data_IF_796529769968
#
_entry.id   IF_796529769968
#
_cell.length_a   1.000
_cell.length_b   1.000
_cell.length_c   1.000
_cell.angle_alpha   90.00
_cell.angle_beta   90.00
_cell.angle_gamma   90.00
#
_symmetry.space_group_name_H-M   'P 1'
#
loop_
_entity.id
_entity.type
_entity.pdbx_description
1 polymer ?
#
# COMPACT_ATOMS: atom_id res chain seq x y z
N UNK A 1 11.59 -12.08 10.53
CA UNK A 1 9.83 -12.06 10.97
C UNK A 1 8.35 -13.34 10.29
N UNK A 2 7.91 -13.64 11.09
CA UNK A 2 6.76 -14.64 10.69
C UNK A 2 5.64 -14.37 11.53
N UNK A 3 4.46 -14.02 10.31
CA UNK A 3 3.32 -13.30 11.01
C UNK A 3 2.02 -14.45 10.77
N UNK A 4 1.00 -14.91 11.98
CA UNK A 4 -0.05 -16.07 11.06
C UNK A 4 -1.04 -14.80 11.58
N UNK A 5 -2.18 -14.46 10.60
CA UNK A 5 -3.69 -14.10 10.75
C UNK A 5 -4.21 -15.04 11.19
N UNK A 6 -5.52 -14.84 11.90
CA UNK A 6 -6.50 -15.75 12.37
C UNK A 6 -8.15 -14.63 12.02
N UNK A 7 -8.72 -14.90 10.80
CA UNK A 7 -9.66 -14.37 10.89
C UNK A 7 -10.96 -15.18 10.84
N UNK A 8 -12.10 -14.57 11.71
CA UNK A 8 -13.39 -15.63 12.02
C UNK A 8 -14.12 -14.73 10.58
N UNK A 9 -14.28 -15.11 9.96
CA UNK A 9 -14.67 -14.90 8.34
C UNK A 9 -15.77 -16.07 7.79
N UNK A 10 -15.67 -17.26 8.72
CA UNK A 10 -16.53 -18.00 8.70
C UNK A 10 -16.08 -19.53 8.23
N UNK A 11 -14.96 -19.16 7.53
CA UNK A 11 -13.67 -20.30 7.59
C UNK A 11 -13.14 -20.72 8.82
N UNK A 12 -12.71 -20.03 9.78
CA UNK A 12 -12.39 -19.99 10.81
C UNK A 12 -10.26 -21.22 10.13
N UNK A 13 -9.71 -19.81 9.54
CA UNK A 13 -8.72 -20.54 8.90
C UNK A 13 -7.51 -20.10 9.82
N UNK A 14 -6.62 -20.57 10.13
CA UNK A 14 -5.51 -19.60 10.48
C UNK A 14 -4.23 -19.35 9.20
N UNK A 15 -4.19 -17.89 8.60
CA UNK A 15 -3.37 -18.40 7.10
C UNK A 15 -2.06 -17.47 7.77
N UNK A 16 -1.14 -18.02 6.77
CA UNK A 16 0.12 -16.93 6.89
C UNK A 16 0.04 -15.58 6.24
N UNK A 17 0.12 -14.64 7.28
CA UNK A 17 0.07 -13.33 6.68
C UNK A 17 1.82 -12.93 6.06
N UNK A 18 2.21 -12.40 7.02
CA UNK A 18 4.00 -12.46 7.08
C UNK A 18 4.57 -13.67 7.33
N UNK A 19 5.72 -13.52 6.15
CA UNK A 19 7.23 -14.34 6.57
C UNK A 19 8.11 -13.88 5.69
N UNK A 20 9.32 -13.16 6.11
CA UNK A 20 10.12 -12.77 5.32
C UNK A 20 11.85 -12.41 6.45
N UNK A 21 12.86 -12.70 5.75
CA UNK A 21 14.04 -12.29 6.19
C UNK A 21 14.85 -10.96 5.36
N UNK A 22 15.59 -10.15 6.26
CA UNK A 22 16.24 -9.09 6.23
C UNK A 22 17.68 -9.51 6.03
N UNK A 23 18.24 -9.07 5.36
CA UNK A 23 19.93 -9.33 5.14
C UNK A 23 20.40 -7.90 5.26
N UNK A 24 21.21 -7.48 5.99
CA UNK A 24 21.28 -6.41 6.09
C UNK A 24 22.58 -5.78 7.82
N UNK A 25 23.00 -4.59 7.76
CA UNK A 25 23.48 -4.19 8.61
C UNK A 25 24.07 -2.51 8.55
N UNK A 26 22.72 -1.91 8.74
CA UNK A 26 22.82 -0.54 8.29
C UNK A 26 24.13 0.50 9.03
N UNK A 27 24.68 -0.38 10.24
CA UNK A 27 26.16 0.39 10.87
C UNK A 27 27.23 0.30 9.88
N UNK A 28 26.92 -0.47 9.06
CA UNK A 28 28.60 -1.19 8.26
C UNK A 28 28.12 -0.70 7.05
N UNK A 29 27.00 -1.03 6.26
CA UNK A 29 26.50 -0.65 4.61
C UNK A 29 25.22 -0.01 4.37
N UNK A 30 24.70 0.81 3.99
CA UNK A 30 23.31 1.34 3.67
C UNK A 30 22.10 0.45 2.74
N UNK A 31 22.89 -0.89 2.55
CA UNK A 31 22.43 -1.54 1.57
C UNK A 31 21.57 -2.58 2.40
N UNK A 32 20.96 -3.09 2.37
CA UNK A 32 20.07 -4.57 2.42
C UNK A 32 19.54 -5.35 1.64
N UNK A 33 18.97 -6.54 2.01
CA UNK A 33 18.03 -7.40 0.79
C UNK A 33 17.18 -8.04 2.01
N UNK A 34 15.36 -7.88 1.54
CA UNK A 34 14.66 -8.68 2.05
C UNK A 34 14.13 -9.48 0.91
N UNK A 35 13.73 -10.96 1.84
CA UNK A 35 13.21 -12.06 0.91
C UNK A 35 11.95 -12.63 1.64
N UNK A 36 10.82 -13.34 1.19
CA UNK A 36 10.06 -13.77 1.59
C UNK A 36 8.77 -12.77 1.52
N UNK A 37 7.25 -13.12 1.99
CA UNK A 37 6.07 -12.95 1.82
C UNK A 37 5.64 -11.40 2.67
N UNK A 38 5.54 -9.91 2.59
CA UNK A 38 4.94 -8.91 2.62
C UNK A 38 4.33 -8.03 2.04
N UNK A 39 3.91 -7.14 2.95
CA UNK A 39 3.31 -5.72 2.23
C UNK A 39 4.28 -5.31 1.36
N UNK A 40 4.19 -5.15 0.00
CA UNK A 40 5.45 -4.56 -0.47
C UNK A 40 5.44 -3.28 -0.32
N UNK A 41 6.41 -2.13 -0.43
CA UNK A 41 6.77 -0.60 -0.34
C UNK A 41 5.98 -0.31 -1.55
N UNK A 42 4.71 0.11 -1.47
CA UNK A 42 4.00 0.59 -2.56
C UNK A 42 2.90 1.24 -1.84
N UNK A 43 2.85 2.30 -1.09
CA UNK A 43 2.19 3.38 -0.03
C UNK A 43 2.36 3.66 1.01
N UNK A 44 2.21 4.87 1.59
CA UNK A 44 2.50 4.94 2.79
C UNK A 44 0.92 5.02 3.43
N UNK A 45 0.34 3.86 4.79
CA UNK A 45 -0.82 3.67 5.17
C UNK A 45 -0.95 4.24 6.15
N UNK A 46 -0.23 4.67 6.86
CA UNK A 46 -0.23 5.27 8.59
C UNK A 46 -1.34 5.99 8.62
N UNK A 47 -2.23 5.70 9.66
CA UNK A 47 -3.69 6.78 9.92
C UNK A 47 -3.50 6.93 11.62
N UNK A 48 -3.98 7.65 12.29
CA UNK A 48 -4.60 7.67 13.40
C UNK A 48 -5.86 7.02 13.60
N UNK A 49 -6.85 6.89 13.24
CA UNK A 49 -8.37 6.18 12.31
C UNK A 49 -7.86 4.34 13.10
N UNK A 50 -9.13 4.44 13.43
CA UNK A 50 -9.41 2.88 13.53
C UNK A 50 -9.78 1.94 12.96
N UNK A 51 -9.95 2.57 11.07
CA UNK A 51 -10.23 2.35 9.97
C UNK A 51 -9.02 2.51 9.17
N UNK A 52 -8.75 1.53 7.94
CA UNK A 52 -7.78 1.81 6.82
C UNK A 52 -8.20 3.17 6.06
N UNK A 53 -6.76 4.01 5.68
CA UNK A 53 -7.36 4.79 4.43
C UNK A 53 -7.62 3.86 2.92
N UNK A 54 -8.47 4.88 2.44
CA UNK A 54 -8.64 4.16 1.02
C UNK A 54 -7.94 3.94 0.10
N UNK A 55 -6.59 4.67 0.55
CA UNK A 55 -5.43 4.40 -0.29
C UNK A 55 -4.46 2.95 -0.09
N UNK A 56 -4.92 2.45 1.26
CA UNK A 56 -4.70 0.89 1.80
C UNK A 56 -5.30 -0.04 0.78
N UNK A 57 -7.24 0.35 1.44
CA UNK A 57 -7.56 -0.14 0.52
C UNK A 57 -7.64 -0.88 -0.90
N UNK A 58 -7.35 0.31 -1.80
CA UNK A 58 -7.19 0.39 -2.91
C UNK A 58 -5.53 -0.46 -3.57
N UNK A 59 -4.76 -0.61 -2.81
CA UNK A 59 -3.57 -0.46 -3.61
C UNK A 59 -1.84 -1.48 -2.15
N UNK A 60 -2.56 -2.19 -1.10
CA UNK A 60 -2.06 -2.86 -0.49
C UNK A 60 -1.84 -4.46 -1.06
N UNK A 61 -0.48 -4.50 -1.04
CA UNK A 61 -0.04 -5.92 -2.16
C UNK A 61 0.66 -6.16 -1.00
N UNK A 62 0.44 -7.85 -1.22
CA UNK A 62 1.74 -8.31 0.34
C UNK A 62 1.29 -9.79 -0.56
N UNK A 63 2.96 -10.16 -1.08
CA UNK A 63 3.58 -10.87 -2.52
C UNK A 63 4.74 -11.17 -1.82
N UNK A 64 4.74 -12.52 -2.18
CA UNK A 64 6.33 -13.18 -2.24
C UNK A 64 6.98 -12.68 -3.19
N UNK A 65 8.19 -11.50 -2.38
CA UNK A 65 9.11 -11.10 -3.31
C UNK A 65 10.93 -11.14 -2.51
N UNK A 66 11.33 -10.94 -3.77
CA UNK A 66 12.82 -10.17 -3.40
C UNK A 66 13.54 -8.59 -3.61
N UNK A 67 13.91 -7.83 -2.82
CA UNK A 67 13.84 -6.55 -2.37
C UNK A 67 15.28 -6.45 -1.92
N UNK A 68 15.59 -4.96 -2.97
CA UNK A 68 17.06 -4.49 -2.57
C UNK A 68 16.58 -3.55 -2.26
N UNK A 69 17.14 -3.02 -1.02
CA UNK A 69 17.00 -1.68 -0.42
C UNK A 69 18.71 -0.78 0.02
N UNK A 70 18.28 0.81 -0.02
CA UNK A 70 19.43 1.53 0.07
C UNK A 70 18.73 2.44 1.27
N UNK A 71 18.79 2.49 2.79
CA UNK A 71 19.14 3.53 3.98
C UNK A 71 19.76 4.09 4.07
N UNK A 72 20.13 5.37 3.90
CA UNK A 72 20.95 6.41 4.82
C UNK A 72 20.54 7.69 5.11
N UNK A 73 20.53 8.50 5.71
CA UNK A 73 20.46 9.71 6.33
C UNK A 73 19.10 10.43 5.84
N UNK A 74 18.14 9.54 6.28
CA UNK A 74 16.73 9.61 6.21
C UNK A 74 16.16 9.10 4.76
N UNK A 75 17.46 9.15 3.90
CA UNK A 75 16.50 8.73 2.30
C UNK A 75 16.78 7.25 2.64
N UNK A 76 15.23 6.74 1.69
CA UNK A 76 15.30 5.13 1.83
C UNK A 76 14.96 4.91 0.06
N UNK A 77 15.63 3.74 -0.75
CA UNK A 77 15.11 3.83 -1.92
C UNK A 77 15.05 2.24 -1.81
N UNK A 78 13.93 1.64 -2.63
CA UNK A 78 13.65 0.26 -2.67
C UNK A 78 13.38 0.06 -4.18
N UNK A 79 14.03 -1.46 -4.60
CA UNK A 79 13.62 -1.84 -6.16
C UNK A 79 13.13 -3.39 -5.50
N UNK A 80 12.36 -4.12 -5.96
CA UNK A 80 11.58 -5.13 -5.60
C UNK A 80 10.72 -5.99 -6.86
N UNK A 81 11.10 -7.52 -7.15
CA UNK A 81 10.43 -8.18 -8.01
C UNK A 81 9.58 -9.02 -7.67
N UNK A 82 8.32 -9.38 -7.84
CA UNK A 82 7.45 -10.76 -7.35
C UNK A 82 6.82 -10.92 -8.46
N UNK A 83 6.29 -12.20 -8.12
CA UNK A 83 5.51 -13.28 -8.85
C UNK A 83 4.51 -12.96 -8.20
N UNK A 84 3.19 -12.20 -8.71
CA UNK A 84 1.98 -11.62 -8.40
C UNK A 84 0.88 -13.14 -8.98
N UNK A 85 -0.30 -12.76 -7.91
CA UNK A 85 -1.44 -13.85 -7.93
C UNK A 85 -1.93 -13.76 -9.61
N UNK A 86 -2.01 -12.29 -10.05
CA UNK A 86 -2.63 -12.34 -11.39
C UNK A 86 -1.41 -12.45 -12.85
N UNK A 87 -1.66 -12.75 -13.61
CA UNK A 87 -0.68 -12.97 -15.21
C UNK A 87 -1.87 -12.67 -16.12
N UNK A 88 -0.62 -12.49 -16.89
CA UNK A 88 -1.21 -11.86 -18.33
C UNK A 88 -1.53 -13.33 -18.84
N UNK A 89 -2.67 -13.23 -19.55
CA UNK A 89 -3.73 -14.38 -20.52
C UNK A 89 -2.29 -14.64 -21.75
N UNK A 90 -2.25 -16.02 -21.62
CA UNK A 90 -1.47 -16.51 -21.91
C UNK A 90 0.33 -16.64 -21.79
N UNK A 91 0.58 -15.84 -20.66
CA UNK A 91 2.11 -15.94 -20.32
C UNK A 91 2.29 -16.76 -19.35
N UNK A 92 3.46 -17.57 -18.95
CA UNK A 92 3.83 -18.48 -18.14
C UNK A 92 3.55 -17.70 -16.65
N UNK A 93 3.61 -18.92 -15.36
CA UNK A 93 3.60 -18.12 -14.70
C UNK A 93 5.15 -17.80 -13.64
N UNK A 94 5.26 -16.76 -14.05
CA UNK A 94 6.79 -15.90 -13.99
C UNK A 94 7.30 -14.90 -13.10
N UNK A 95 8.38 -14.39 -12.55
CA UNK A 95 8.41 -12.92 -11.56
C UNK A 95 9.08 -12.35 -13.22
N UNK A 96 7.98 -11.56 -13.23
CA UNK A 96 7.60 -10.53 -14.22
C UNK A 96 7.58 -9.01 -14.08
N UNK A 97 6.96 -9.12 -12.55
CA UNK A 97 6.19 -7.81 -11.88
C UNK A 97 7.68 -7.20 -11.02
N UNK A 98 7.15 -5.99 -11.12
CA UNK A 98 8.24 -5.10 -9.98
C UNK A 98 7.36 -3.42 -9.56
N UNK A 99 8.04 -3.49 -8.60
CA UNK A 99 8.20 -2.06 -7.82
C UNK A 99 9.09 -1.30 -7.44
N UNK A 100 9.10 0.10 -7.40
CA UNK A 100 10.12 0.74 -7.28
C UNK A 100 9.51 2.00 -5.93
N UNK A 101 10.14 2.16 -4.97
CA UNK A 101 9.70 3.03 -3.78
C UNK A 101 10.84 4.12 -3.32
N UNK A 102 10.48 5.38 -2.87
CA UNK A 102 11.52 6.63 -2.46
C UNK A 102 10.94 6.74 -1.46
N UNK A 103 11.82 7.04 0.12
CA UNK A 103 11.11 8.59 0.86
C UNK A 103 12.01 8.96 1.64
N UNK A 104 11.96 9.77 2.42
CA UNK A 104 12.56 10.82 2.78
C UNK A 104 12.20 11.09 4.20
N UNK A 105 12.79 10.72 5.35
CA UNK A 105 12.34 10.89 6.38
C UNK A 105 13.05 11.90 7.26
N UNK A 106 12.57 12.43 8.03
CA UNK A 106 13.98 13.65 8.82
C UNK A 106 12.80 13.96 10.21
N UNK A 107 13.61 14.23 11.28
CA UNK A 107 13.79 15.00 12.83
C UNK A 107 14.59 16.49 13.00
N UNK A 108 13.27 17.21 13.31
CA UNK A 108 13.89 18.55 13.49
C UNK A 108 13.45 19.19 14.61
N UNK A 109 13.73 19.94 15.61
CA UNK A 109 13.42 20.39 16.59
C UNK A 109 12.15 20.15 17.34
N UNK A 110 12.34 18.45 17.23
CA UNK A 110 10.85 17.59 18.04
C UNK A 110 9.45 17.59 17.32
N UNK A 111 9.81 17.80 15.67
CA UNK A 111 8.90 17.59 14.44
C UNK A 111 9.52 16.73 13.57
N UNK A 112 8.52 15.74 13.10
CA UNK A 112 8.99 14.74 12.23
C UNK A 112 8.34 15.01 10.80
N UNK A 113 8.68 14.99 10.10
CA UNK A 113 8.39 14.89 8.69
C UNK A 113 8.70 13.56 7.57
N UNK A 114 7.57 12.95 6.85
CA UNK A 114 8.03 11.88 5.50
C UNK A 114 7.00 12.46 4.70
N UNK A 115 7.87 11.90 3.57
CA UNK A 115 7.22 12.00 2.29
C UNK A 115 7.89 10.66 1.32
N UNK A 116 7.02 10.15 0.74
CA UNK A 116 7.09 9.32 -0.26
C UNK A 116 6.40 9.04 -1.20
N UNK A 117 7.36 8.07 -2.37
CA UNK A 117 6.36 7.75 -3.61
C UNK A 117 6.62 6.34 -3.92
N UNK A 118 5.76 5.79 -4.92
CA UNK A 118 6.54 4.58 -5.21
C UNK A 118 5.60 4.41 -6.90
N UNK A 119 6.22 3.51 -7.46
CA UNK A 119 5.40 2.82 -8.53
C UNK A 119 5.58 1.57 -8.40
N UNK A 120 4.06 1.00 -9.08
CA UNK A 120 4.11 -0.66 -8.98
C UNK A 120 3.70 -1.09 -10.70
N UNK A 121 4.37 -1.62 -11.15
CA UNK A 121 3.69 -2.70 -12.68
C UNK A 121 2.58 -2.98 -12.81
N UNK A 122 2.14 -3.78 -11.51
CA UNK A 122 0.70 -4.15 -11.99
C UNK A 122 -0.19 -3.73 -10.06
N UNK A 123 -1.03 -3.28 -9.96
CA UNK A 123 -2.19 -2.87 -9.62
C UNK A 123 -2.88 -3.86 -9.28
N UNK A 124 -3.01 -5.03 -10.32
CA UNK A 124 -3.92 -5.78 -10.10
C UNK A 124 -3.91 -7.25 -8.75
N UNK A 125 -2.58 -6.92 -8.28
CA UNK A 125 -2.51 -8.06 -7.03
C UNK A 125 -2.72 -7.29 -5.82
N UNK A 126 -3.07 -5.94 -5.60
CA UNK A 126 -4.41 -5.79 -4.70
C UNK A 126 -5.27 -6.38 -4.29
N UNK A 127 -5.26 -7.16 -2.86
CA UNK A 127 -6.39 -8.24 -2.71
C UNK A 127 -7.62 -7.20 -2.93
N UNK A 128 -7.68 -5.83 -2.90
CA UNK A 128 -8.90 -5.78 -3.40
C UNK A 128 -9.45 -5.63 -4.77
N UNK A 129 -8.37 -5.95 -5.72
CA UNK A 129 -9.02 -5.38 -7.15
C UNK A 129 -8.49 -6.95 -6.96
N UNK A 130 -7.80 -8.03 -6.70
CA UNK A 130 -7.64 -9.33 -7.28
C UNK A 130 -9.16 -10.27 -6.83
N UNK A 131 -9.68 -9.64 -5.71
CA UNK A 131 -11.11 -10.46 -5.23
C UNK A 131 -12.12 -9.71 -6.47
N UNK A 132 -12.08 -9.10 -6.93
CA UNK A 132 -13.02 -7.96 -7.54
C UNK A 132 -13.07 -8.44 -8.99
N UNK A 133 -11.70 -8.50 -9.79
CA UNK A 133 -11.14 -8.77 -11.19
C UNK A 133 -12.65 -10.00 -12.14
N UNK A 134 -12.99 -9.39 -12.63
CA UNK A 134 -14.08 -10.13 -13.46
C UNK A 134 -13.24 -10.85 -14.14
N UNK A 135 -13.63 -12.73 -14.41
CA UNK A 135 -12.61 -13.54 -15.03
C UNK A 135 -11.35 -14.49 -14.53
N UNK A 136 -11.29 -13.89 -13.33
CA UNK A 136 -9.99 -14.71 -12.25
C UNK A 136 -8.80 -13.89 -12.60
N UNK A 137 -7.83 -14.60 -12.17
CA UNK A 137 -6.74 -14.09 -12.43
C UNK A 137 -5.97 -13.56 -13.57
N UNK A 138 -6.55 -14.23 -14.80
CA UNK A 138 -5.61 -13.90 -16.18
C UNK A 138 -6.44 -12.84 -16.66
N UNK A 139 -5.81 -11.39 -16.51
CA UNK A 139 -5.76 -10.35 -17.47
C UNK A 139 -5.50 -10.19 -18.98
N UNK A 140 -5.98 -8.74 -19.54
CA UNK A 140 -5.35 -8.53 -20.83
C UNK A 140 -3.63 -8.18 -20.59
N UNK A 141 -3.99 -7.13 -19.78
CA UNK A 141 -2.70 -6.54 -19.79
C UNK A 141 -2.30 -6.35 -18.08
N UNK A 142 -1.23 -5.58 -17.50
CA UNK A 142 -0.63 -5.32 -16.59
C UNK A 142 -1.23 -3.82 -16.46
N UNK A 143 -1.66 -3.44 -15.18
CA UNK A 143 -2.17 -2.45 -15.04
C UNK A 143 -1.16 -1.25 -14.26
N UNK A 144 -0.02 -0.69 -14.36
CA UNK A 144 0.91 0.16 -13.48
C UNK A 144 0.36 1.22 -12.77
N UNK A 145 0.66 1.38 -11.58
CA UNK A 145 0.16 2.72 -10.66
C UNK A 145 1.11 3.25 -9.90
N UNK A 146 0.97 4.37 -9.72
CA UNK A 146 2.03 5.36 -9.08
C UNK A 146 1.21 5.81 -7.56
N UNK A 147 1.68 6.26 -6.53
CA UNK A 147 1.62 6.32 -5.32
C UNK A 147 2.63 8.00 -4.75
N UNK A 148 1.82 8.25 -3.94
CA UNK A 148 2.42 9.78 -2.96
C UNK A 148 1.75 9.89 -1.52
N UNK A 149 2.82 9.71 -0.89
CA UNK A 149 2.06 10.17 0.72
C UNK A 149 2.91 10.81 1.64
N UNK A 150 2.65 11.27 2.48
CA UNK A 150 3.58 12.14 3.15
C UNK A 150 2.58 12.13 4.66
N UNK A 151 3.81 12.35 6.13
CA UNK A 151 3.03 12.69 6.75
C UNK A 151 4.13 13.32 7.52
N UNK A 152 3.44 14.71 8.73
CA UNK A 152 4.06 15.66 9.68
C UNK A 152 3.14 15.77 11.20
N UNK A 153 4.36 15.36 11.92
CA UNK A 153 3.99 15.65 13.75
C UNK A 153 4.58 16.89 13.71
N UNK A 154 4.16 17.93 14.73
CA UNK A 154 4.36 19.10 15.12
C UNK A 154 3.76 19.50 16.32
N UNK A 155 4.26 19.47 17.46
CA UNK A 155 3.70 19.50 18.70
C UNK A 155 2.80 18.27 19.22
N UNK A 156 1.22 18.56 19.33
CA UNK A 156 0.38 17.84 19.60
C UNK A 156 -0.30 17.13 18.44
N UNK A 157 -0.38 17.60 16.82
CA UNK A 157 -0.58 17.65 15.64
C UNK A 157 -0.20 16.51 14.71
N UNK A 158 -0.54 15.69 14.40
CA UNK A 158 -0.04 14.63 13.42
C UNK A 158 -1.16 14.80 11.61
N UNK A 159 -0.46 15.05 11.15
CA UNK A 159 -0.96 14.88 9.67
C UNK A 159 -0.85 13.61 8.85
N UNK A 160 -1.98 13.79 7.70
CA UNK A 160 -1.63 12.47 6.67
C UNK A 160 -1.83 12.13 5.69
N UNK A 161 -1.11 12.31 4.55
CA UNK A 161 -1.88 12.61 3.57
C UNK A 161 -1.25 11.05 2.60
N UNK A 162 -2.39 10.55 1.69
CA UNK A 162 -2.04 9.66 0.44
C UNK A 162 -2.99 10.03 -0.95
N UNK A 163 -2.10 9.98 -1.84
CA UNK A 163 -2.92 9.58 -2.99
C UNK A 163 -2.51 8.55 -4.14
N UNK A 164 -3.32 7.67 -4.72
CA UNK A 164 -2.90 6.42 -5.61
C UNK A 164 -3.71 6.42 -6.78
N UNK A 165 -3.07 6.11 -8.16
CA UNK A 165 -4.10 5.79 -9.19
C UNK A 165 -3.36 5.11 -10.24
N UNK A 166 -4.31 3.98 -10.86
CA UNK A 166 -3.75 3.51 -11.45
C UNK A 166 -3.45 4.23 -13.24
N UNK A 167 -2.40 4.06 -13.19
CA UNK A 167 -1.66 4.77 -15.32
C UNK A 167 -2.63 4.50 -15.96
N UNK A 168 -2.95 3.16 -15.56
CA UNK A 168 -3.96 2.58 -17.19
C UNK A 168 -5.10 2.36 -17.20
N UNK A 169 -6.54 2.24 -17.74
CA UNK A 169 -7.44 1.44 -17.42
C UNK A 169 -7.53 -0.03 -17.54
N UNK A 170 -8.23 -0.60 -17.04
CA UNK A 170 -8.23 -2.18 -16.72
C UNK A 170 -9.25 -2.37 -18.35
N UNK A 171 -9.26 -3.68 -18.68
CA UNK A 171 -10.11 -3.96 -19.78
C UNK A 171 -11.42 -4.33 -19.19
N UNK A 172 -12.12 -3.32 -19.68
CA UNK A 172 -13.81 -3.28 -19.66
C UNK A 172 -14.59 -4.64 -18.97
N UNK A 173 -13.59 -6.02 -19.23
CA UNK A 173 -14.54 -7.02 -19.38
C UNK A 173 -14.03 -7.43 -17.69
N UNK A 174 -12.71 -6.89 -17.27
CA UNK A 174 -12.06 -7.01 -16.03
C UNK A 174 -12.68 -6.28 -15.13
N UNK A 175 -12.51 -4.82 -14.91
CA UNK A 175 -12.91 -3.79 -13.83
C UNK A 175 -13.64 -2.65 -14.76
N UNK A 176 -15.09 -2.87 -14.61
CA UNK A 176 -15.70 -1.79 -15.29
C UNK A 176 -16.12 -0.33 -14.49
N UNK A 177 -16.30 0.61 -15.37
CA UNK A 177 -16.57 2.12 -14.82
C UNK A 177 -17.73 2.65 -16.15
N UNK A 178 -18.71 2.94 -15.88
CA UNK A 178 -19.51 3.25 -17.15
C UNK A 178 -19.77 2.74 -18.02
N UNK A 179 -19.62 1.04 -18.24
CA UNK A 179 -18.85 0.06 -19.05
C UNK A 179 -17.88 0.28 -20.17
N UNK A 180 -16.70 0.99 -19.38
CA UNK A 180 -15.85 1.14 -19.86
C UNK A 180 -14.51 0.58 -18.96
N UNK A 181 -13.24 -0.26 -19.18
CA UNK A 181 -12.42 -0.31 -18.56
C UNK A 181 -12.15 0.93 -17.06
N UNK A 182 -12.21 0.64 -16.31
CA UNK A 182 -11.89 1.43 -14.87
C UNK A 182 -10.18 1.97 -14.90
N UNK A 183 -9.98 2.91 -14.40
CA UNK A 183 -8.93 3.32 -14.04
C UNK A 183 -8.98 4.03 -12.74
N UNK A 184 -9.30 3.10 -11.89
CA UNK A 184 -9.18 3.24 -9.79
C UNK A 184 -8.40 4.21 -9.65
N UNK A 185 -8.61 5.31 -8.97
CA UNK A 185 -7.60 5.97 -7.86
C UNK A 185 -8.45 6.31 -6.43
N UNK A 186 -7.60 6.35 -5.56
CA UNK A 186 -7.89 6.98 -4.07
C UNK A 186 -7.17 7.95 -3.65
N UNK A 187 -7.70 8.74 -2.64
CA UNK A 187 -6.92 9.75 -1.70
C UNK A 187 -7.37 9.62 -0.57
N UNK A 188 -6.46 9.84 0.55
CA UNK A 188 -6.90 10.51 1.76
C UNK A 188 -6.15 11.61 2.49
N UNK A 189 -6.91 12.59 3.78
CA UNK A 189 -6.13 13.45 4.31
C UNK A 189 -6.68 13.35 5.66
N UNK A 190 -5.74 13.49 6.63
CA UNK A 190 -6.42 13.15 8.43
C UNK A 190 -5.32 14.00 8.80
N UNK A 191 -6.41 14.40 9.92
CA UNK A 191 -5.16 15.59 10.97
C UNK A 191 -5.61 15.17 12.62
N UNK A 192 -5.05 14.09 13.23
CA UNK A 192 -5.14 14.24 14.25
C UNK A 192 -4.37 15.33 15.73
N UNK A 193 -5.34 15.05 16.85
CA UNK A 193 -4.59 15.81 17.96
C UNK A 193 -4.34 15.07 19.01
N UNK A 194 -3.12 14.87 19.50
CA UNK A 194 -2.44 13.67 20.78
C UNK A 194 -2.71 14.58 22.26
N UNK A 195 -3.48 14.48 23.40
CA UNK A 195 -3.44 14.57 24.07
C UNK A 195 -3.61 14.10 25.38
N UNK A 196 -3.64 14.09 26.55
CA UNK A 196 -3.78 13.25 27.76
C UNK A 196 -4.83 13.93 28.16
N UNK A 197 -5.90 12.71 28.69
CA UNK A 197 -7.50 13.21 29.36
C UNK A 197 -7.15 12.01 30.09
N UNK A 198 -7.45 12.58 31.88
CA UNK A 198 -7.35 11.79 33.06
C UNK A 198 -6.17 10.82 32.99
N UNK A 199 -4.66 11.02 32.73
CA UNK A 199 -3.44 10.37 32.60
C UNK A 199 -3.75 9.47 31.42
N UNK A 200 -4.35 9.33 30.37
CA UNK A 200 -4.46 8.52 29.42
C UNK A 200 -4.47 9.49 28.53
N UNK A 201 -3.14 8.84 27.36
CA UNK A 201 -2.99 9.25 26.29
C UNK A 201 -4.43 9.22 25.41
N UNK A 202 -4.73 10.30 24.45
CA UNK A 202 -6.43 9.93 23.77
C UNK A 202 -5.60 10.90 22.50
N UNK A 203 -6.53 9.75 21.08
CA UNK A 203 -6.25 10.94 19.97
C UNK A 203 -7.30 11.28 19.53
N UNK A 204 -7.59 12.48 19.04
CA UNK A 204 -8.86 12.56 18.62
C UNK A 204 -8.43 13.45 17.25
N UNK A 205 -8.80 12.13 16.04
CA UNK A 205 -8.71 12.43 14.73
C UNK A 205 -9.80 12.55 13.75
N UNK A 206 -9.90 13.36 12.93
CA UNK A 206 -10.75 13.53 11.56
C UNK A 206 -10.09 12.98 10.58
N UNK A 207 -11.10 12.33 9.46
CA UNK A 207 -10.19 12.80 8.04
C UNK A 207 -11.23 12.04 6.97
N UNK A 208 -10.80 12.83 5.73
CA UNK A 208 -11.52 13.19 4.50
C UNK A 208 -11.06 12.56 3.45
N UNK A 209 -11.95 11.23 2.75
CA UNK A 209 -11.34 10.15 2.02
C UNK A 209 -11.88 10.47 0.61
N UNK A 210 -11.34 10.04 -0.83
CA UNK A 210 -12.28 9.62 -1.30
C UNK A 210 -11.50 8.69 -2.50
N UNK A 211 -12.53 8.10 -3.17
CA UNK A 211 -11.86 7.45 -4.64
C UNK A 211 -12.98 7.64 -5.96
N UNK A 212 -12.36 7.03 -6.66
CA UNK A 212 -12.61 7.57 -7.92
C UNK A 212 -12.99 6.44 -9.16
N UNK A 213 -13.68 6.22 -10.24
CA UNK A 213 -14.02 4.78 -10.38
C UNK A 213 -13.42 3.66 -9.87
N UNK A 214 -13.97 3.34 -8.20
CA UNK A 214 -13.65 1.85 -7.79
C UNK A 214 -15.13 1.54 -7.18
N UNK A 215 -16.21 2.13 -7.66
CA UNK A 215 -17.32 1.56 -7.35
C UNK A 215 -17.46 -0.20 -7.41
N UNK A 216 -17.30 -0.81 -8.79
CA UNK A 216 -16.94 -2.01 -8.17
C UNK A 216 -16.03 -2.62 -7.37
N UNK A 217 -15.00 -2.22 -6.86
CA UNK A 217 -14.42 -2.29 -6.17
C UNK A 217 -14.96 -2.39 -4.46
N UNK A 218 -16.41 -2.02 -4.08
CA UNK A 218 -16.91 -1.32 -3.02
C UNK A 218 -16.24 -0.41 -2.16
N UNK A 219 -15.60 0.37 -3.19
CA UNK A 219 -15.33 1.29 -2.04
C UNK A 219 -15.74 2.46 -1.98
N UNK A 220 -16.39 4.04 -1.25
CA UNK A 220 -17.02 4.84 -1.50
C UNK A 220 -16.24 5.90 -2.42
N UNK A 221 -17.23 6.65 -3.14
CA UNK A 221 -16.55 7.91 -3.75
C UNK A 221 -16.57 8.67 -2.63
N UNK A 222 -16.60 8.99 -1.51
CA UNK A 222 -16.71 9.69 0.05
C UNK A 222 -16.68 9.22 1.21
N UNK A 223 -15.26 9.29 1.86
CA UNK A 223 -15.87 8.92 3.37
C UNK A 223 -15.21 10.17 4.47
N UNK A 224 -15.60 10.14 5.46
CA UNK A 224 -15.75 10.96 6.48
C UNK A 224 -15.61 10.61 7.68
#
# INVERSE_FOLDING_TARGET
HIQFIYEDDGTETISLDEAYAIIGNSEKTPTYLQAGKWAVPFGGFDTAMSTDPLTKTLGETAEAALLVGYSKNGFTLEGYGYNGDTQKSGDDDEIDQFGLHGSFETEVSGNSFSIGAGYLSNISDSGTITDNVTGGTALADYVPAWEAHGSLTTGPFVFYGGYMTAKDSFASGELAFNSQGAQPAAWNLEAAYVTEIKNKETTLAVTMQASEEALALSMPETRY
#
